data_IF_665226275240
#
_entry.id   IF_665226275240
#
_cell.length_a   1.000
_cell.length_b   1.000
_cell.length_c   1.000
_cell.angle_alpha   90.00
_cell.angle_beta   90.00
_cell.angle_gamma   90.00
#
_symmetry.space_group_name_H-M   'P 1'
#
loop_
_entity.id
_entity.type
_entity.pdbx_description
1 polymer ?
#
# COMPACT_ATOMS: atom_id res chain seq x y z
N UNK A 1 18.86 -2.83 -21.71
CA UNK A 1 19.09 -3.94 -23.21
C UNK A 1 17.69 -4.43 -23.41
N UNK A 2 18.42 -5.84 -22.81
CA UNK A 2 17.55 -6.71 -22.72
C UNK A 2 16.01 -6.65 -22.00
N UNK A 3 15.76 -5.85 -21.51
CA UNK A 3 14.41 -5.58 -20.36
C UNK A 3 13.66 -4.60 -21.82
N UNK A 4 14.16 -3.88 -22.26
CA UNK A 4 13.61 -2.72 -23.33
C UNK A 4 13.54 -3.79 -24.56
N UNK A 5 14.22 -5.16 -24.90
CA UNK A 5 13.71 -5.71 -26.08
C UNK A 5 12.55 -6.08 -25.66
N UNK A 6 12.31 -6.77 -24.57
CA UNK A 6 10.99 -7.86 -23.86
C UNK A 6 9.80 -6.08 -23.93
N UNK A 7 9.98 -5.45 -23.67
CA UNK A 7 9.07 -4.46 -23.57
C UNK A 7 8.64 -3.82 -24.51
N UNK A 8 9.67 -3.79 -26.09
CA UNK A 8 9.40 -3.19 -26.93
C UNK A 8 8.44 -4.54 -27.72
N UNK A 9 8.86 -5.56 -27.78
CA UNK A 9 8.37 -6.23 -28.18
C UNK A 9 6.28 -6.77 -27.79
N UNK A 10 6.35 -6.47 -26.74
CA UNK A 10 5.35 -6.98 -25.60
C UNK A 10 4.44 -5.43 -26.64
N UNK A 11 5.48 -3.91 -26.63
CA UNK A 11 4.18 -3.04 -27.44
C UNK A 11 4.06 -3.17 -28.65
N UNK A 12 4.92 -3.98 -29.51
CA UNK A 12 4.66 -4.58 -30.65
C UNK A 12 3.17 -5.03 -31.00
N UNK A 13 3.49 -6.03 -29.69
CA UNK A 13 2.25 -7.26 -29.79
C UNK A 13 0.70 -6.27 -29.74
N UNK A 14 0.74 -5.77 -28.49
CA UNK A 14 -0.09 -4.84 -28.72
C UNK A 14 -1.00 -4.14 -29.24
N UNK A 15 0.26 -3.31 -30.40
CA UNK A 15 0.36 -2.77 -31.82
C UNK A 15 -0.92 -3.64 -32.55
N UNK A 16 -0.08 -4.61 -32.96
CA UNK A 16 -0.74 -5.58 -33.68
C UNK A 16 -2.24 -5.97 -33.46
N UNK A 17 -2.31 -6.37 -32.50
CA UNK A 17 -4.21 -6.34 -31.73
C UNK A 17 -4.63 -4.91 -31.58
N UNK A 18 -4.58 -4.04 -31.72
CA UNK A 18 -5.04 -2.78 -32.09
C UNK A 18 -5.68 -3.06 -33.30
N UNK A 19 -4.61 -3.39 -34.25
CA UNK A 19 -4.65 -2.96 -35.71
C UNK A 19 -6.00 -4.08 -36.31
N UNK A 20 -5.86 -5.32 -35.64
CA UNK A 20 -6.91 -6.39 -35.86
C UNK A 20 -8.03 -5.89 -35.17
N UNK A 21 -8.07 -5.63 -34.37
CA UNK A 21 -9.07 -5.15 -33.78
C UNK A 21 -9.98 -3.86 -34.30
N UNK A 22 -9.22 -2.90 -34.76
CA UNK A 22 -9.74 -1.81 -35.75
C UNK A 22 -10.30 -2.67 -37.11
N UNK A 23 -9.81 -3.30 -37.78
CA UNK A 23 -10.25 -4.13 -38.84
C UNK A 23 -11.38 -4.75 -38.76
N UNK A 24 -11.69 -5.87 -37.62
CA UNK A 24 -12.92 -6.24 -37.55
C UNK A 24 -13.75 -5.18 -37.20
N UNK A 25 -13.76 -4.23 -36.40
CA UNK A 25 -15.07 -3.38 -36.40
C UNK A 25 -14.78 -2.52 -37.33
N UNK A 26 -14.17 -1.87 -38.19
CA UNK A 26 -14.61 -1.17 -39.80
C UNK A 26 -15.25 -2.67 -40.71
N UNK A 27 -15.22 -3.91 -40.93
CA UNK A 27 -15.64 -4.53 -41.22
C UNK A 27 -16.99 -4.55 -41.01
N UNK A 28 -17.27 -5.02 -39.95
CA UNK A 28 -18.30 -4.93 -39.20
C UNK A 28 -19.46 -3.46 -39.23
N UNK A 29 -18.95 -2.34 -39.43
CA UNK A 29 -19.66 -1.00 -39.40
C UNK A 29 -19.67 -0.89 -41.09
N UNK A 30 -18.65 -1.65 -41.72
CA UNK A 30 -19.05 -1.36 -43.87
C UNK A 30 -20.49 -2.30 -43.51
N UNK A 31 -20.46 -3.86 -43.13
CA UNK A 31 -21.57 -4.54 -42.88
C UNK A 31 -22.81 -3.56 -42.78
N UNK A 32 -22.89 -3.23 -41.89
CA UNK A 32 -24.06 -2.74 -41.27
C UNK A 32 -24.46 -1.41 -42.27
N UNK A 33 -23.61 -0.84 -42.65
CA UNK A 33 -23.72 0.30 -43.89
C UNK A 33 -24.08 0.19 -44.87
N UNK A 34 -23.87 -1.30 -45.69
CA UNK A 34 -24.55 -2.05 -46.83
C UNK A 34 -25.72 -1.92 -46.61
N UNK A 35 -26.33 -3.12 -45.25
CA UNK A 35 -27.46 -2.88 -45.17
C UNK A 35 -28.75 -1.30 -44.73
N UNK A 36 -28.17 -0.43 -44.41
CA UNK A 36 -28.57 0.70 -44.51
C UNK A 36 -29.04 1.04 -45.31
N UNK A 37 -27.74 1.58 -46.78
CA UNK A 37 -28.06 1.75 -48.42
C UNK A 37 -29.28 0.90 -48.60
N UNK A 38 -29.16 -0.80 -48.29
CA UNK A 38 -29.96 -1.56 -49.23
C UNK A 38 -31.53 -0.55 -48.23
N UNK A 39 -31.88 -0.89 -47.41
CA UNK A 39 -32.83 0.01 -46.72
C UNK A 39 -33.52 0.97 -47.54
N UNK A 40 -32.41 1.70 -47.48
CA UNK A 40 -32.97 3.12 -48.28
C UNK A 40 -33.37 3.55 -49.48
N UNK A 41 -32.82 2.10 -50.57
CA UNK A 41 -33.21 1.95 -51.56
C UNK A 41 -34.51 1.28 -51.76
N UNK A 42 -34.58 0.15 -51.03
CA UNK A 42 -35.85 -0.43 -50.94
C UNK A 42 -37.12 0.50 -50.26
N UNK A 43 -36.88 1.19 -49.55
CA UNK A 43 -37.96 2.55 -48.98
C UNK A 43 -38.09 3.87 -50.15
N UNK A 44 -37.29 3.97 -51.03
CA UNK A 44 -37.30 4.86 -52.11
C UNK A 44 -38.36 4.14 -53.43
N UNK A 45 -38.10 3.14 -53.27
CA UNK A 45 -38.59 2.02 -54.51
C UNK A 45 -39.96 1.86 -54.22
N UNK A 46 -40.78 1.79 -52.76
CA UNK A 46 -41.85 1.36 -52.48
C UNK A 46 -42.69 3.08 -52.44
N UNK A 47 -42.02 4.09 -52.40
CA UNK A 47 -42.24 5.37 -52.50
C UNK A 47 -43.23 5.95 -54.06
N UNK A 48 -41.79 5.12 -54.60
CA UNK A 48 -42.64 5.25 -56.02
C UNK A 48 -43.76 4.19 -56.45
N UNK A 49 -43.64 3.12 -56.02
CA UNK A 49 -44.83 2.14 -55.88
C UNK A 49 -46.08 2.92 -55.82
N UNK A 50 -45.75 3.49 -54.60
CA UNK A 50 -47.06 4.14 -53.53
C UNK A 50 -47.61 5.34 -54.72
N UNK A 51 -46.63 6.10 -55.35
CA UNK A 51 -46.66 6.98 -56.52
C UNK A 51 -47.51 7.16 -57.88
N UNK A 52 -47.42 5.44 -58.61
CA UNK A 52 -47.66 4.95 -59.14
C UNK A 52 -49.17 4.82 -59.48
N UNK A 53 -49.95 5.08 -60.66
CA UNK A 53 -51.26 4.71 -60.87
C UNK A 53 -51.26 2.92 -61.43
N UNK A 54 -50.32 2.47 -62.29
CA UNK A 54 -50.74 1.15 -62.18
C UNK A 54 -50.17 -0.03 -61.34
N UNK A 55 -51.67 -1.04 -61.24
CA UNK A 55 -51.61 -1.61 -60.05
C UNK A 55 -50.59 -2.95 -60.01
N UNK A 56 -49.91 -3.18 -61.43
CA UNK A 56 -49.13 -4.50 -61.32
C UNK A 56 -47.97 -4.08 -60.41
N UNK A 57 -47.07 -3.46 -60.25
CA UNK A 57 -45.85 -3.22 -59.28
C UNK A 57 -46.63 -3.61 -58.00
N UNK A 58 -47.54 -3.27 -57.53
CA UNK A 58 -48.29 -3.43 -55.91
C UNK A 58 -48.37 -5.01 -55.89
N UNK A 59 -48.80 -5.55 -56.93
CA UNK A 59 -49.14 -6.87 -56.88
C UNK A 59 -48.39 -8.08 -56.63
N UNK A 60 -47.19 -7.71 -57.50
CA UNK A 60 -45.59 -8.35 -57.41
C UNK A 60 -44.60 -7.88 -56.07
N UNK A 61 -44.96 -6.93 -55.58
CA UNK A 61 -44.40 -6.56 -54.39
C UNK A 61 -44.87 -7.37 -53.64
N UNK A 62 -43.36 -8.31 -52.76
CA UNK A 62 -43.13 -8.98 -51.67
C UNK A 62 -42.26 -7.86 -50.09
N UNK A 63 -43.29 -8.28 -49.11
CA UNK A 63 -42.00 -7.50 -48.10
C UNK A 63 -41.13 -8.07 -47.64
N UNK A 64 -40.24 -7.03 -47.62
CA UNK A 64 -38.27 -7.96 -47.31
C UNK A 64 -38.22 -7.09 -45.71
N UNK A 65 -39.18 -7.28 -44.92
CA UNK A 65 -39.21 -6.30 -43.32
C UNK A 65 -38.30 -8.06 -42.62
N UNK A 66 -38.84 -9.17 -43.05
CA UNK A 66 -38.39 -10.46 -42.09
C UNK A 66 -36.78 -10.75 -42.80
N UNK A 67 -36.07 -9.95 -43.58
CA UNK A 67 -34.76 -9.94 -44.13
C UNK A 67 -34.05 -8.73 -43.30
N UNK A 68 -34.64 -7.52 -43.50
CA UNK A 68 -34.13 -6.77 -42.89
C UNK A 68 -34.11 -6.84 -41.19
N UNK A 69 -35.18 -6.99 -40.66
CA UNK A 69 -35.28 -7.79 -39.24
C UNK A 69 -34.31 -8.71 -38.04
N UNK A 70 -33.13 -9.52 -39.43
CA UNK A 70 -32.49 -10.02 -39.03
C UNK A 70 -30.97 -8.77 -39.21
N UNK A 71 -30.51 -8.43 -37.82
CA UNK A 71 -29.71 -7.85 -37.67
C UNK A 71 -28.00 -8.56 -37.65
N UNK A 72 -26.87 -8.07 -38.14
CA UNK A 72 -25.68 -9.15 -38.09
C UNK A 72 -25.59 -9.08 -36.40
N UNK A 73 -24.32 -9.79 -36.36
CA UNK A 73 -24.06 -10.34 -34.95
C UNK A 73 -23.52 -9.68 -34.23
N UNK A 74 -23.78 -8.92 -32.67
CA UNK A 74 -23.43 -8.21 -32.16
C UNK A 74 -21.74 -9.14 -31.97
N UNK A 75 -20.58 -8.08 -32.69
CA UNK A 75 -19.63 -8.19 -32.17
C UNK A 75 -19.09 -7.99 -30.72
N UNK A 76 -18.65 -9.24 -29.62
CA UNK A 76 -18.29 -8.57 -28.38
C UNK A 76 -16.81 -8.58 -28.31
N UNK A 77 -16.18 -7.82 -27.78
CA UNK A 77 -15.15 -6.85 -27.71
C UNK A 77 -14.31 -7.26 -26.17
N UNK A 78 -12.97 -7.88 -26.32
CA UNK A 78 -12.90 -8.29 -24.49
C UNK A 78 -11.23 -6.84 -24.70
N UNK A 79 -11.14 -6.00 -24.04
CA UNK A 79 -9.77 -6.15 -23.94
C UNK A 79 -8.45 -6.85 -23.16
N UNK A 80 -7.50 -6.39 -24.00
CA UNK A 80 -6.26 -7.61 -23.62
C UNK A 80 -5.97 -7.14 -22.01
N UNK A 81 -6.00 -8.31 -21.15
CA UNK A 81 -5.43 -7.73 -19.98
C UNK A 81 -4.32 -8.28 -19.77
N UNK A 82 -3.35 -7.68 -19.37
CA UNK A 82 -1.73 -7.77 -19.14
C UNK A 82 -1.96 -8.54 -17.65
N UNK A 83 -1.73 -10.03 -17.42
CA UNK A 83 -1.35 -10.41 -16.21
C UNK A 83 0.27 -10.75 -15.86
N UNK A 84 0.46 -9.82 -14.79
CA UNK A 84 2.09 -9.80 -14.29
C UNK A 84 2.13 -10.82 -13.64
N UNK A 85 3.28 -11.33 -13.90
CA UNK A 85 4.18 -12.71 -13.03
C UNK A 85 4.47 -12.12 -11.96
N UNK A 86 4.65 -12.41 -10.63
CA UNK A 86 5.08 -12.37 -9.67
C UNK A 86 6.86 -12.10 -10.12
N UNK A 87 7.66 -11.58 -9.68
CA UNK A 87 8.86 -11.57 -9.47
C UNK A 87 9.62 -12.88 -8.71
N UNK A 88 10.04 -13.66 -9.48
CA UNK A 88 11.53 -14.31 -8.96
C UNK A 88 12.45 -14.19 -8.61
N UNK A 89 12.72 -13.68 -7.56
CA UNK A 89 14.24 -12.95 -7.23
C UNK A 89 15.37 -13.88 -7.40
N UNK A 90 15.14 -15.36 -7.54
CA UNK A 90 16.24 -15.88 -7.09
C UNK A 90 16.49 -16.53 -8.92
N UNK A 91 15.36 -16.55 -10.17
CA UNK A 91 15.56 -16.67 -11.38
C UNK A 91 16.39 -15.26 -11.75
N UNK A 92 15.71 -13.35 -11.08
CA UNK A 92 16.64 -12.75 -11.45
C UNK A 92 17.96 -12.81 -11.17
N UNK A 93 18.43 -13.24 -9.93
CA UNK A 93 19.76 -13.34 -9.48
C UNK A 93 20.48 -14.42 -10.36
N UNK A 94 19.90 -15.12 -11.03
CA UNK A 94 20.54 -16.50 -11.68
C UNK A 94 20.75 -15.49 -13.33
N UNK A 95 19.92 -14.79 -13.98
CA UNK A 95 20.28 -13.89 -15.33
C UNK A 95 20.95 -13.14 -14.68
N UNK A 96 21.33 -12.35 -13.96
CA UNK A 96 22.45 -11.13 -13.83
C UNK A 96 24.09 -11.67 -13.49
N UNK A 97 24.10 -13.09 -13.02
CA UNK A 97 25.41 -13.49 -12.77
C UNK A 97 25.37 -13.44 -11.42
N UNK A 98 26.89 -14.28 -11.16
CA UNK A 98 27.29 -14.09 -9.49
C UNK A 98 28.77 -13.42 -9.49
N UNK A 99 28.47 -12.74 -8.75
CA UNK A 99 29.58 -11.88 -8.40
C UNK A 99 30.67 -12.90 -7.99
N UNK A 100 31.96 -13.16 -7.99
CA UNK A 100 32.62 -13.94 -7.27
C UNK A 100 33.52 -13.29 -6.89
N UNK A 101 33.65 -13.59 -5.33
CA UNK A 101 34.00 -12.51 -3.80
C UNK A 101 35.82 -12.47 -4.55
N UNK A 102 36.27 -11.38 -4.35
CA UNK A 102 37.96 -10.93 -4.22
C UNK A 102 38.80 -12.24 -3.41
N UNK A 103 39.64 -12.82 -3.71
CA UNK A 103 40.34 -14.18 -2.98
C UNK A 103 41.45 -13.45 -2.84
N UNK A 104 41.40 -13.17 -1.04
CA UNK A 104 42.75 -12.73 -0.42
C UNK A 104 42.96 -14.12 0.58
N UNK A 105 44.29 -14.72 -0.73
CA UNK A 105 45.09 -15.62 0.46
C UNK A 105 45.78 -15.01 1.58
N UNK A 106 45.49 -15.67 2.59
CA UNK A 106 46.50 -15.20 3.99
C UNK A 106 46.79 -16.38 5.00
N UNK A 107 47.96 -16.70 4.64
CA UNK A 107 48.04 -18.06 5.76
C UNK A 107 47.90 -17.46 7.12
N UNK A 108 47.62 -18.12 8.09
CA UNK A 108 47.21 -18.78 9.20
C UNK A 108 47.26 -18.01 10.45
N UNK A 109 45.80 -17.65 11.03
CA UNK A 109 45.35 -18.60 11.87
C UNK A 109 43.92 -18.09 12.51
N UNK A 110 43.08 -19.38 12.94
CA UNK A 110 42.05 -19.86 13.49
C UNK A 110 41.20 -18.48 13.92
N UNK A 111 40.22 -17.86 13.76
CA UNK A 111 38.89 -18.04 13.76
C UNK A 111 37.75 -17.81 13.11
N UNK A 112 36.69 -17.94 13.00
CA UNK A 112 35.72 -17.89 12.26
C UNK A 112 34.57 -16.59 12.62
N UNK A 113 33.66 -16.79 11.88
CA UNK A 113 32.53 -15.93 10.95
C UNK A 113 32.98 -15.33 10.55
N UNK A 114 32.06 -15.98 9.15
CA UNK A 114 32.37 -15.33 7.72
C UNK A 114 30.62 -14.29 7.51
N UNK A 115 30.55 -13.08 7.21
CA UNK A 115 29.60 -12.31 6.82
C UNK A 115 29.33 -12.44 5.40
N UNK A 116 28.49 -12.24 4.35
CA UNK A 116 28.96 -11.64 3.16
C UNK A 116 28.66 -10.44 3.15
N UNK A 117 29.59 -9.59 2.10
CA UNK A 117 29.76 -8.09 2.02
C UNK A 117 28.49 -7.96 1.10
N UNK A 118 27.26 -7.85 1.10
CA UNK A 118 26.34 -6.76 1.09
C UNK A 118 26.79 -5.90 1.34
N UNK A 119 26.85 -4.74 0.61
CA UNK A 119 26.80 -3.13 0.90
C UNK A 119 25.79 -3.16 2.10
N UNK A 120 25.66 -3.26 3.30
CA UNK A 120 24.85 -3.70 4.42
C UNK A 120 24.98 -2.26 5.26
N UNK A 121 24.33 -1.20 5.30
CA UNK A 121 24.60 0.03 5.88
C UNK A 121 24.02 -0.13 7.31
N UNK A 122 25.75 -0.04 7.79
CA UNK A 122 25.60 -0.68 9.72
C UNK A 122 25.18 0.97 10.05
N UNK A 123 24.81 0.24 11.30
CA UNK A 123 23.90 1.09 12.48
C UNK A 123 25.03 2.06 12.88
N UNK A 124 24.97 3.61 12.86
CA UNK A 124 25.79 4.44 13.59
C UNK A 124 26.29 4.24 14.72
N UNK A 125 26.94 4.37 15.70
CA UNK A 125 27.72 3.69 16.94
C UNK A 125 26.73 4.82 17.54
N UNK A 126 26.41 6.21 17.33
CA UNK A 126 25.70 7.21 18.28
C UNK A 126 24.74 7.83 16.79
N UNK A 127 23.15 7.16 17.08
CA UNK A 127 22.35 8.12 16.17
C UNK A 127 22.36 9.75 16.33
N UNK A 128 22.08 10.26 15.11
CA UNK A 128 21.97 11.89 15.14
C UNK A 128 21.14 12.22 14.84
N UNK A 129 20.42 13.23 15.78
CA UNK A 129 19.14 14.16 15.75
C UNK A 129 19.79 15.16 14.23
N UNK A 130 18.88 14.97 13.36
CA UNK A 130 19.54 15.47 12.11
C UNK A 130 18.52 17.40 12.26
N UNK A 131 17.06 17.06 12.58
CA UNK A 131 16.46 18.38 12.55
C UNK A 131 15.24 17.84 13.70
N UNK A 132 14.22 18.89 14.07
CA UNK A 132 13.19 19.09 14.60
C UNK A 132 11.97 19.61 14.43
N UNK A 133 11.12 19.33 14.30
CA UNK A 133 9.70 19.89 13.04
C UNK A 133 9.07 20.39 14.45
N UNK A 134 8.47 20.99 14.47
CA UNK A 134 7.39 21.77 15.43
C UNK A 134 5.87 22.07 14.96
N UNK A 135 4.96 20.85 14.95
CA UNK A 135 3.43 20.95 14.41
C UNK A 135 2.73 21.98 14.83
N UNK A 136 2.94 21.83 15.99
CA UNK A 136 1.93 23.47 16.87
C UNK A 136 0.82 22.27 17.27
N UNK A 137 0.95 21.22 17.53
CA UNK A 137 -0.11 19.93 18.29
C UNK A 137 0.24 20.26 19.89
N UNK A 138 -0.63 20.21 20.67
CA UNK A 138 -0.48 19.82 21.51
C UNK A 138 0.47 18.36 22.16
N UNK A 139 -0.30 17.56 21.27
CA UNK A 139 0.37 16.16 21.37
C UNK A 139 0.10 15.77 19.78
N UNK A 140 0.83 14.82 19.46
CA UNK A 140 1.38 14.28 17.65
C UNK A 140 1.13 12.89 18.22
N UNK A 141 0.55 12.45 16.97
CA UNK A 141 0.48 10.69 17.28
C UNK A 141 1.20 9.61 16.40
N UNK A 142 0.86 10.34 15.09
CA UNK A 142 1.43 9.29 14.21
C UNK A 142 2.55 10.33 12.94
N UNK A 143 3.44 9.49 12.35
CA UNK A 143 4.06 10.55 11.54
C UNK A 143 4.02 9.21 9.88
N UNK A 144 3.58 9.86 8.87
CA UNK A 144 4.11 9.89 7.75
C UNK A 144 5.11 10.52 6.45
N UNK A 145 6.03 9.42 6.09
CA UNK A 145 6.53 10.03 4.99
C UNK A 145 6.19 10.34 3.54
N UNK A 146 5.90 11.51 2.75
CA UNK A 146 5.59 11.86 1.83
C UNK A 146 6.62 11.52 0.47
N UNK A 147 7.33 12.57 0.48
CA UNK A 147 8.26 12.80 -0.92
C UNK A 147 9.12 13.99 -0.32
N UNK A 148 10.69 14.22 -0.73
CA UNK A 148 11.50 15.70 -0.25
C UNK A 148 11.69 15.67 1.46
N UNK A 149 11.43 14.71 2.11
CA UNK A 149 11.35 15.27 3.55
C UNK A 149 9.94 15.97 3.39
N UNK A 150 9.37 15.87 2.90
CA UNK A 150 7.72 16.50 3.59
C UNK A 150 7.36 14.90 4.08
N UNK A 151 6.35 15.77 5.81
CA UNK A 151 5.82 14.46 6.37
C UNK A 151 4.22 14.73 6.49
N UNK A 152 3.44 13.81 6.76
CA UNK A 152 2.04 14.27 6.90
C UNK A 152 2.25 13.90 8.66
N UNK A 153 1.72 14.46 9.46
CA UNK A 153 1.38 14.01 10.96
C UNK A 153 -0.06 14.96 11.44
N UNK A 154 -0.51 14.28 12.72
CA UNK A 154 -1.80 14.61 12.89
C UNK A 154 -1.76 14.63 14.54
N UNK A 155 -2.27 15.11 15.27
CA UNK A 155 -2.51 15.39 16.66
C UNK A 155 -3.91 15.19 17.36
N UNK A 156 -4.37 16.07 18.36
CA UNK A 156 -5.57 15.99 18.91
C UNK A 156 -6.78 16.71 18.56
N UNK A 157 -6.46 16.94 17.53
CA UNK A 157 -7.50 17.57 16.32
C UNK A 157 -8.41 17.26 15.48
N UNK A 158 -8.87 17.76 14.54
CA UNK A 158 -9.43 17.10 13.00
C UNK A 158 -8.63 16.90 12.01
N UNK A 159 -8.08 17.94 12.47
CA UNK A 159 -6.98 18.30 11.39
C UNK A 159 -5.27 17.34 11.03
N UNK A 160 -5.21 16.94 10.31
CA UNK A 160 -3.72 16.01 9.83
C UNK A 160 -3.45 17.16 8.64
N UNK A 161 -1.65 17.41 8.96
CA UNK A 161 -1.29 18.63 8.35
C UNK A 161 0.05 18.12 7.87
N UNK A 162 0.42 18.90 6.69
CA UNK A 162 1.75 18.24 5.83
C UNK A 162 2.96 19.65 6.24
N UNK A 163 4.38 18.93 6.62
CA UNK A 163 5.47 19.82 6.91
C UNK A 163 6.15 19.92 6.03
N UNK A 164 6.92 21.06 5.63
CA UNK A 164 8.42 20.38 5.39
C UNK A 164 9.64 20.06 6.27
N UNK A 165 10.90 20.06 6.39
CA UNK A 165 11.80 20.01 7.01
C UNK A 165 12.35 21.04 7.79
N UNK A 166 11.70 22.42 7.00
CA UNK A 166 11.97 23.50 7.97
C UNK A 166 10.91 23.94 8.91
N UNK A 167 9.68 22.97 8.88
CA UNK A 167 8.91 22.82 10.28
C UNK A 167 7.55 24.08 9.10
N UNK A 168 7.51 24.36 7.95
CA UNK A 168 6.70 24.81 6.95
C UNK A 168 5.33 23.91 6.87
N UNK A 169 4.47 24.35 7.24
CA UNK A 169 3.01 24.16 6.79
C UNK A 169 2.31 23.92 5.21
N UNK A 170 2.66 23.08 4.73
CA UNK A 170 1.99 22.96 3.33
C UNK A 170 0.80 22.80 2.88
N UNK A 171 0.51 21.53 3.67
CA UNK A 171 -1.01 21.39 3.51
C UNK A 171 -1.66 20.94 4.76
N UNK A 172 -2.90 21.40 4.69
CA UNK A 172 -4.24 20.53 5.61
C UNK A 172 -5.42 20.31 5.12
N UNK A 173 -5.35 18.85 6.00
CA UNK A 173 -6.73 17.99 5.40
C UNK A 173 -7.50 17.76 6.83
N UNK A 174 -8.71 18.49 6.70
CA UNK A 174 -9.47 18.10 7.88
C UNK A 174 -10.85 16.72 7.46
N UNK A 175 -11.06 16.04 8.88
CA UNK A 175 -11.38 14.88 8.92
C UNK A 175 -13.16 15.33 8.81
N UNK A 176 -13.76 15.11 8.45
CA UNK A 176 -15.63 15.08 7.71
C UNK A 176 -15.92 14.78 9.31
N UNK A 177 -15.80 13.87 10.18
CA UNK A 177 -16.12 13.21 11.41
C UNK A 177 -15.90 14.21 12.40
N UNK A 178 -15.30 15.49 12.07
CA UNK A 178 -14.62 16.45 13.14
C UNK A 178 -13.81 16.04 14.53
N UNK A 179 -13.20 14.67 14.49
CA UNK A 179 -13.04 13.85 15.09
C UNK A 179 -11.38 13.57 14.41
N UNK A 180 -10.27 13.51 15.76
CA UNK A 180 -8.96 12.80 15.16
C UNK A 180 -9.27 11.98 14.34
N UNK A 181 -8.10 11.52 13.63
CA UNK A 181 -8.12 10.39 12.67
C UNK A 181 -7.52 9.08 13.83
N UNK A 182 -7.32 7.53 13.40
CA UNK A 182 -6.95 7.11 14.32
C UNK A 182 -5.70 6.83 13.93
N UNK A 183 -5.37 6.98 12.41
CA UNK A 183 -4.36 6.72 11.39
C UNK A 183 -4.23 7.32 10.39
N UNK A 184 -2.95 7.36 10.05
CA UNK A 184 -2.78 7.93 8.40
C UNK A 184 -1.56 7.19 7.90
N UNK A 185 -1.21 7.20 6.49
CA UNK A 185 -0.74 5.89 5.55
C UNK A 185 -0.42 6.80 4.36
N UNK A 186 0.21 6.95 3.49
CA UNK A 186 0.38 7.27 2.48
C UNK A 186 0.62 5.87 1.27
N UNK A 187 -0.39 6.09 -0.02
CA UNK A 187 -0.18 5.31 -1.38
C UNK A 187 0.94 5.35 -2.08
N UNK A 188 1.18 4.45 -3.05
CA UNK A 188 2.48 4.83 -3.70
C UNK A 188 2.10 5.73 -4.90
N UNK A 189 1.39 6.42 -4.83
CA UNK A 189 0.95 7.82 -6.21
C UNK A 189 0.75 9.30 -5.09
N UNK A 190 1.49 8.68 -3.94
CA UNK A 190 1.62 10.16 -2.76
C UNK A 190 -0.10 10.71 -2.19
N UNK A 191 -0.84 9.81 -2.41
CA UNK A 191 -2.28 10.11 -1.88
C UNK A 191 -2.57 9.48 -0.67
N UNK A 192 -2.96 10.74 0.97
CA UNK A 192 -3.05 10.33 1.74
C UNK A 192 -4.25 9.70 2.11
N UNK A 193 -4.28 8.74 2.59
CA UNK A 193 -5.17 7.62 3.73
C UNK A 193 -5.29 8.54 4.87
N UNK A 194 -6.66 8.21 5.64
CA UNK A 194 -6.88 8.29 7.15
C UNK A 194 -8.11 6.89 7.49
N UNK A 195 -7.37 7.20 8.72
CA UNK A 195 -8.62 6.02 9.32
C UNK A 195 -9.66 6.74 10.33
N UNK A 196 -10.98 6.62 10.46
CA UNK A 196 -11.94 7.01 11.06
C UNK A 196 -12.51 6.08 12.24
N UNK A 197 -12.11 5.82 12.98
CA UNK A 197 -12.46 4.66 14.47
C UNK A 197 -13.74 4.78 14.96
N UNK A 198 -14.42 6.37 14.71
CA UNK A 198 -16.34 6.75 14.69
C UNK A 198 -16.84 6.44 14.09
N UNK A 199 -16.47 6.77 12.50
CA UNK A 199 -17.98 6.20 11.06
C UNK A 199 -17.05 5.16 11.08
N UNK A 200 -16.16 4.22 11.39
CA UNK A 200 -15.73 2.97 11.10
C UNK A 200 -15.26 2.76 9.56
N UNK A 201 -14.90 4.16 8.82
CA UNK A 201 -14.39 4.57 7.41
C UNK A 201 -12.83 4.49 7.21
N UNK A 202 -12.36 3.74 6.29
CA UNK A 202 -11.19 4.48 6.05
C UNK A 202 -11.08 5.33 4.81
N UNK A 203 -10.15 6.48 4.51
CA UNK A 203 -10.76 7.56 3.19
C UNK A 203 -9.20 8.11 2.61
N UNK A 204 -9.75 8.33 1.77
CA UNK A 204 -8.34 8.25 0.84
C UNK A 204 -8.70 10.26 -0.07
N UNK A 205 -7.31 10.67 -0.04
CA UNK A 205 -7.59 12.09 -0.27
C UNK A 205 -6.98 12.12 -1.32
N UNK A 206 -8.00 12.26 -2.47
CA UNK A 206 -6.86 12.69 -3.45
C UNK A 206 -7.75 14.04 -4.35
N UNK A 207 -6.19 14.76 -4.51
CA UNK A 207 -6.25 16.53 -5.03
C UNK A 207 -7.72 17.22 -4.30
N UNK A 208 -6.90 17.29 -2.54
CA UNK A 208 -7.74 17.64 -2.12
C UNK A 208 -9.23 17.31 -1.72
N UNK A 209 -9.72 16.59 -2.48
CA UNK A 209 -10.95 15.89 -2.09
C UNK A 209 -10.92 14.32 -1.37
N UNK A 210 -12.01 14.54 -0.02
CA UNK A 210 -11.89 13.03 0.22
C UNK A 210 -12.96 12.32 0.25
N UNK A 211 -12.57 11.02 -0.34
CA UNK A 211 -13.63 9.52 -0.45
C UNK A 211 -13.20 8.91 0.15
N UNK A 212 -14.65 8.14 0.50
CA UNK A 212 -14.59 6.65 1.31
C UNK A 212 -14.18 5.49 0.50
N UNK A 213 -13.40 5.29 1.20
CA UNK A 213 -12.58 4.06 0.29
C UNK A 213 -13.01 2.45 0.75
N UNK A 214 -13.24 2.22 2.34
CA UNK A 214 -13.81 1.12 3.14
C UNK A 214 -14.45 1.62 3.63
N UNK A 215 -15.89 0.91 4.38
CA UNK A 215 -17.01 1.23 5.11
C UNK A 215 -17.02 -0.20 6.07
N UNK A 216 -16.84 0.16 6.88
CA UNK A 216 -16.66 -1.25 8.28
C UNK A 216 -17.90 -1.31 9.37
N UNK A 217 -18.28 -2.52 9.03
CA UNK A 217 -19.91 -3.08 9.78
C UNK A 217 -19.33 -3.55 11.20
N UNK A 218 -20.05 -2.78 12.62
CA UNK A 218 -19.25 -3.61 13.63
C UNK A 218 -17.71 -4.20 13.81
N UNK A 219 -16.88 -3.50 13.01
CA UNK A 219 -15.15 -2.96 13.39
C UNK A 219 -14.85 -1.59 13.25
N UNK A 220 -14.11 -1.38 14.24
CA UNK A 220 -13.77 0.06 13.81
C UNK A 220 -11.77 0.16 13.58
N UNK A 221 -11.82 0.63 12.62
CA UNK A 221 -10.58 1.06 11.85
C UNK A 221 -9.43 1.43 12.70
N UNK A 222 -8.08 0.66 12.87
CA UNK A 222 -7.22 2.04 14.21
C UNK A 222 -6.02 2.03 13.12
N UNK A 223 -5.35 1.03 12.95
CA UNK A 223 -3.73 1.45 12.24
C UNK A 223 -3.77 1.05 10.23
N UNK A 224 -2.66 1.78 9.65
CA UNK A 224 -2.81 1.65 8.60
C UNK A 224 -1.56 1.80 8.13
N UNK A 225 -1.66 0.66 7.12
CA UNK A 225 -0.11 0.49 6.20
C UNK A 225 0.16 0.23 4.86
N UNK A 226 0.61 1.08 3.81
CA UNK A 226 0.62 0.71 2.39
C UNK A 226 1.76 -0.16 2.25
N UNK A 227 1.12 -1.50 1.52
CA UNK A 227 2.33 -2.77 1.29
C UNK A 227 3.09 -1.79 0.14
N UNK A 228 4.27 -2.69 -0.11
CA UNK A 228 5.15 -2.82 -1.43
C UNK A 228 4.24 -2.77 -2.44
N UNK A 229 3.53 -3.83 -2.51
CA UNK A 229 2.15 -4.07 -3.47
C UNK A 229 1.03 -2.75 -3.83
N UNK A 230 1.01 -2.09 -3.14
CA UNK A 230 0.08 -1.25 -3.26
C UNK A 230 -1.03 -1.91 -2.39
N UNK A 231 -1.72 -2.70 -1.78
CA UNK A 231 -2.74 -3.67 -0.96
C UNK A 231 -2.57 -2.71 0.34
N UNK A 232 -3.44 -2.27 1.39
CA UNK A 232 -3.81 -1.70 2.32
C UNK A 232 -3.72 -2.58 3.56
N UNK A 233 -3.10 -2.19 4.66
CA UNK A 233 -3.33 -3.42 5.74
C UNK A 233 -4.13 -2.45 6.52
N UNK A 234 -4.79 -3.14 7.58
CA UNK A 234 -5.57 -2.15 8.14
C UNK A 234 -6.17 -3.28 9.93
N UNK A 235 -5.28 -2.69 10.27
CA UNK A 235 -5.72 -2.87 11.83
C UNK A 235 -7.01 -3.04 12.51
N UNK A 236 -7.81 -3.14 13.24
CA UNK A 236 -9.07 -2.88 13.81
C UNK A 236 -9.73 -3.63 14.72
N UNK A 237 -10.54 -3.59 15.94
CA UNK A 237 -11.01 -3.84 16.74
C UNK A 237 -12.75 -4.12 16.67
N UNK A 238 -13.46 -5.09 17.34
CA UNK A 238 -14.79 -5.29 16.94
C UNK A 238 -15.80 -4.22 18.00
N UNK A 239 -16.28 -4.15 17.75
CA UNK A 239 -17.63 -3.05 18.48
C UNK A 239 -17.58 -3.07 19.51
N UNK A 240 -17.61 -4.51 20.57
CA UNK A 240 -17.91 -4.31 21.61
C UNK A 240 -16.46 -4.86 22.21
N UNK A 241 -15.20 -4.60 21.62
CA UNK A 241 -13.78 -4.85 21.85
C UNK A 241 -13.11 -6.12 22.61
N UNK A 242 -14.27 -6.96 22.02
CA UNK A 242 -13.49 -8.14 22.52
C UNK A 242 -12.10 -8.73 21.81
N UNK A 243 -12.17 -8.23 20.47
CA UNK A 243 -11.27 -8.91 19.07
C UNK A 243 -10.33 -7.60 18.38
N UNK A 244 -9.76 -8.37 18.15
CA UNK A 244 -8.59 -7.56 17.45
C UNK A 244 -8.02 -8.62 15.91
N UNK A 245 -8.20 -7.94 14.78
CA UNK A 245 -7.53 -8.71 13.70
C UNK A 245 -6.97 -7.50 12.91
N UNK A 246 -6.45 -8.07 11.50
CA UNK A 246 -5.75 -7.48 10.33
C UNK A 246 -6.56 -7.84 9.36
N UNK A 247 -6.77 -6.66 8.19
CA UNK A 247 -7.33 -7.23 6.89
C UNK A 247 -6.19 -5.93 6.11
N UNK A 248 -6.24 -7.14 5.06
CA UNK A 248 -5.43 -7.18 3.46
C UNK A 248 -6.20 -6.41 2.83
N UNK A 249 -6.16 -5.31 2.16
CA UNK A 249 -7.30 -4.75 0.89
C UNK A 249 -6.65 -4.37 -0.32
N UNK A 250 -6.86 -4.88 -1.08
CA UNK A 250 -6.51 -4.32 -2.85
C UNK A 250 -7.79 -3.54 -2.74
N UNK A 251 -7.37 -1.94 -3.06
CA UNK A 251 -8.44 -1.35 -2.56
C UNK A 251 -9.44 -1.32 -2.04
N UNK A 252 -10.75 -1.63 -1.70
CA UNK A 252 -11.64 -1.67 -1.33
C UNK A 252 -12.26 -3.17 -1.03
N UNK A 253 -11.39 -4.35 -1.80
CA UNK A 253 -11.84 -5.72 -1.83
C UNK A 253 -10.92 -6.13 -0.87
N UNK A 254 -11.48 -6.74 0.07
CA UNK A 254 -10.83 -7.92 1.12
C UNK A 254 -10.26 -8.79 0.29
N UNK A 255 -8.66 -9.07 0.74
CA UNK A 255 -8.00 -10.08 0.26
C UNK A 255 -7.22 -11.20 1.90
N UNK A 256 -7.76 -10.51 2.87
CA UNK A 256 -6.81 -11.57 3.83
C UNK A 256 -7.72 -11.14 4.55
N UNK A 257 -7.41 -11.93 5.86
CA UNK A 257 -8.18 -11.69 7.32
C UNK A 257 -6.79 -12.26 8.29
N UNK A 258 -6.10 -12.23 8.86
CA UNK A 258 -5.17 -12.37 9.73
C UNK A 258 -6.17 -12.06 11.36
N UNK A 259 -6.39 -13.36 12.10
CA UNK A 259 -6.52 -12.73 13.37
C UNK A 259 -6.06 -13.85 14.45
N UNK A 260 -6.34 -15.03 13.66
CA UNK A 260 -6.02 -16.22 14.87
C UNK A 260 -4.60 -17.25 14.25
N UNK A 261 -3.70 -17.97 15.29
CA UNK A 261 -2.72 -18.64 14.61
C UNK A 261 -3.56 -20.18 14.29
N UNK A 262 -2.63 -21.22 13.65
CA UNK A 262 -2.95 -22.59 13.70
C UNK A 262 -3.80 -23.29 14.70
N UNK A 263 -3.44 -22.98 15.65
CA UNK A 263 -3.85 -23.57 16.73
C UNK A 263 -5.33 -22.59 16.86
N UNK A 264 -5.80 -21.98 16.09
CA UNK A 264 -7.05 -20.63 16.88
C UNK A 264 -7.09 -19.88 17.51
N UNK A 265 -5.60 -19.98 18.18
CA UNK A 265 -5.37 -18.79 19.35
C UNK A 265 -5.56 -17.31 18.74
N UNK A 266 -5.84 -16.20 19.37
CA UNK A 266 -5.90 -14.81 18.69
C UNK A 266 -4.51 -14.24 18.74
N UNK A 267 -4.20 -14.02 17.21
CA UNK A 267 -2.58 -13.79 17.13
C UNK A 267 -2.39 -11.92 18.25
N UNK A 268 -4.06 -10.92 17.92
CA UNK A 268 -3.78 -9.75 19.07
C UNK A 268 -4.40 -10.22 20.22
N UNK A 269 -4.38 -8.91 20.83
CA UNK A 269 -5.07 -8.26 22.33
C UNK A 269 -6.62 -8.33 22.13
N UNK A 270 -7.47 -8.89 22.12
CA UNK A 270 -8.91 -8.39 22.44
C UNK A 270 -9.05 -6.94 23.19
N UNK A 271 -8.81 -6.19 22.76
CA UNK A 271 -9.56 -4.53 23.12
C UNK A 271 -9.09 -3.17 21.98
N UNK A 272 -9.79 -2.35 22.73
CA UNK A 272 -9.59 -0.88 21.68
C UNK A 272 -8.31 0.17 21.64
N UNK A 273 -7.23 -0.71 22.85
CA UNK A 273 -5.67 -0.39 22.36
C UNK A 273 -5.46 -0.47 20.63
N UNK A 274 -4.41 0.96 20.40
CA UNK A 274 -4.33 0.99 19.10
C UNK A 274 -3.20 -0.42 18.79
N UNK A 275 -3.00 -0.80 17.68
CA UNK A 275 -2.09 -2.38 17.37
C UNK A 275 -1.75 -1.40 15.67
N UNK A 276 -0.43 -0.91 15.75
CA UNK A 276 0.77 -0.20 15.28
C UNK A 276 0.85 -1.33 14.42
N UNK A 277 0.85 -0.84 12.74
CA UNK A 277 1.05 -1.75 11.80
C UNK A 277 2.35 -1.41 11.08
N UNK A 278 2.95 -2.09 10.42
CA UNK A 278 3.79 -1.94 9.36
C UNK A 278 4.53 -3.08 8.61
N UNK A 279 4.52 -3.70 7.63
CA UNK A 279 5.45 -4.32 6.08
C UNK A 279 6.59 -4.42 6.52
N UNK A 280 7.54 -5.25 6.90
CA UNK A 280 8.72 -5.18 6.71
C UNK A 280 8.96 -5.75 5.25
N UNK A 281 10.73 -5.25 4.58
CA UNK A 281 10.96 -5.69 3.15
C UNK A 281 10.92 -6.73 2.65
N UNK A 282 11.01 -8.18 3.99
CA UNK A 282 11.09 -9.55 3.42
C UNK A 282 9.55 -10.22 3.74
N UNK A 283 8.68 -9.00 3.52
CA UNK A 283 6.81 -9.27 3.81
C UNK A 283 6.41 -9.30 4.76
N UNK A 284 6.98 -9.93 5.84
CA UNK A 284 6.37 -10.06 7.00
C UNK A 284 5.28 -8.77 7.32
N UNK A 285 4.15 -9.21 8.25
CA UNK A 285 3.42 -8.44 8.69
C UNK A 285 3.81 -8.30 10.21
N UNK A 286 4.53 -7.00 10.17
CA UNK A 286 4.32 -6.41 11.74
C UNK A 286 3.98 -5.65 12.47
N UNK A 287 3.21 -6.32 13.62
CA UNK A 287 2.26 -5.62 14.90
C UNK A 287 2.80 -5.48 15.81
N UNK A 288 2.50 -3.97 16.29
CA UNK A 288 2.70 -3.64 17.68
C UNK A 288 1.38 -3.63 18.58
N UNK A 289 1.48 -4.27 19.29
CA UNK A 289 0.31 -4.53 20.25
C UNK A 289 0.77 -4.11 21.58
N UNK A 290 0.62 -2.63 21.87
CA UNK A 290 0.59 -2.10 23.55
C UNK A 290 0.09 -3.32 24.61
N UNK A 291 -1.14 -3.53 24.17
CA UNK A 291 -1.59 -4.36 25.53
C UNK A 291 -0.94 -5.59 25.66
N UNK A 292 -1.19 -6.69 24.77
CA UNK A 292 0.08 -7.64 24.82
C UNK A 292 1.38 -7.63 25.07
N UNK A 293 1.72 -6.33 24.68
CA UNK A 293 3.15 -6.27 25.45
C UNK A 293 3.79 -6.75 24.36
N UNK A 294 4.09 -6.81 23.08
CA UNK A 294 4.41 -7.40 21.86
C UNK A 294 4.72 -6.98 20.83
N UNK A 295 5.50 -7.25 20.22
CA UNK A 295 5.34 -7.17 18.84
C UNK A 295 4.71 -8.65 18.45
N UNK A 296 3.82 -8.94 17.26
CA UNK A 296 3.45 -9.67 16.85
C UNK A 296 3.97 -9.44 15.33
N UNK A 297 4.55 -10.44 14.86
CA UNK A 297 5.25 -11.02 13.98
C UNK A 297 4.67 -11.90 12.70
N UNK A 298 3.85 -11.83 11.39
CA UNK A 298 3.68 -12.91 10.74
C UNK A 298 4.16 -12.55 9.72
N UNK A 299 4.05 -14.11 9.02
CA UNK A 299 4.41 -13.61 7.46
C UNK A 299 3.54 -13.61 6.78
N UNK A 300 3.57 -13.06 5.05
CA UNK A 300 2.93 -12.64 4.23
C UNK A 300 1.14 -13.72 3.97
N UNK A 301 1.24 -14.87 4.28
CA UNK A 301 0.30 -15.73 3.99
C UNK A 301 -0.19 -15.32 5.83
N UNK A 302 -0.15 -14.61 6.62
CA UNK A 302 -0.62 -14.35 8.02
C UNK A 302 -0.32 -15.38 9.28
N UNK A 303 0.74 -16.55 9.13
CA UNK A 303 1.43 -17.27 10.09
C UNK A 303 2.19 -16.47 10.70
N UNK A 304 2.11 -16.84 12.32
CA UNK A 304 2.83 -16.68 13.06
C UNK A 304 3.97 -17.12 12.84
N UNK A 305 5.35 -16.47 12.43
CA UNK A 305 6.25 -16.27 12.77
C UNK A 305 6.96 -16.26 14.32
N UNK A 306 6.90 -15.16 14.87
CA UNK A 306 7.76 -14.99 16.16
C UNK A 306 6.78 -13.73 16.79
N UNK A 307 7.34 -13.61 18.19
CA UNK A 307 7.07 -12.91 19.37
C UNK A 307 8.15 -12.03 19.87
N UNK A 308 7.96 -10.72 19.81
CA UNK A 308 9.23 -9.74 20.80
C UNK A 308 8.30 -9.12 22.18
N UNK A 309 9.02 -9.92 23.10
CA UNK A 309 8.43 -9.22 24.33
C UNK A 309 9.42 -7.76 24.97
N UNK A 310 10.15 -6.99 24.23
CA UNK A 310 11.12 -6.34 24.77
C UNK A 310 12.44 -7.22 25.49
N UNK A 311 13.46 -6.34 25.63
CA UNK A 311 14.61 -7.16 25.98
C UNK A 311 14.69 -6.20 27.37
N UNK A 312 15.32 -7.70 27.96
CA UNK A 312 15.66 -7.28 29.32
C UNK A 312 17.11 -6.31 29.48
N UNK A 313 16.75 -5.12 30.41
CA UNK A 313 17.89 -4.45 30.77
C UNK A 313 17.78 -3.40 31.72
N UNK A 314 18.40 -3.19 32.37
CA UNK A 314 18.80 -2.58 33.80
C UNK A 314 18.27 -1.28 33.84
N UNK A 315 18.64 -0.30 32.51
CA UNK A 315 17.89 0.97 32.43
C UNK A 315 16.81 1.38 32.59
N UNK A 316 15.90 0.19 31.72
CA UNK A 316 15.05 0.10 31.17
C UNK A 316 13.97 -0.24 32.17
N UNK A 317 13.25 0.67 32.99
CA UNK A 317 12.58 0.23 34.62
C UNK A 317 11.03 0.13 34.24
N UNK A 318 10.50 0.29 33.04
CA UNK A 318 9.04 0.70 32.88
C UNK A 318 8.77 -0.99 31.85
N UNK A 319 7.63 -1.90 32.05
CA UNK A 319 7.21 -3.11 31.34
C UNK A 319 7.66 -1.87 29.81
N UNK A 320 8.17 -3.32 28.81
CA UNK A 320 7.80 -2.75 27.33
C UNK A 320 6.42 -3.20 27.03
N UNK A 321 6.08 -1.99 26.05
CA UNK A 321 5.03 -1.45 25.65
C UNK A 321 5.22 -0.65 24.76
N UNK A 322 5.09 -1.44 23.42
CA UNK A 322 5.30 -0.79 21.82
C UNK A 322 4.06 -0.06 21.65
N UNK A 323 4.48 1.10 21.16
CA UNK A 323 3.44 1.94 20.40
C UNK A 323 3.70 1.98 18.41
N UNK A 324 4.63 3.03 18.37
CA UNK A 324 5.16 2.99 16.53
C UNK A 324 5.57 1.70 16.29
N UNK A 325 5.77 1.29 15.15
CA UNK A 325 6.46 0.68 14.21
C UNK A 325 6.78 0.93 12.96
N UNK A 326 8.02 0.33 12.62
CA UNK A 326 8.50 0.64 10.99
C UNK A 326 9.72 -0.16 10.99
N UNK A 327 9.93 -0.60 9.23
CA UNK A 327 10.61 -1.23 8.97
C UNK A 327 12.00 -0.64 7.98
N UNK A 328 13.30 -0.69 7.78
CA UNK A 328 14.17 0.13 6.92
C UNK A 328 14.79 -0.82 5.81
N UNK A 329 15.24 -0.60 5.41
CA UNK A 329 15.77 -0.75 3.80
C UNK A 329 16.93 -2.52 3.96
N UNK A 330 17.36 -2.74 5.25
CA UNK A 330 17.83 -3.97 5.45
C UNK A 330 16.60 -4.77 6.46
N UNK A 331 15.08 -4.83 6.55
CA UNK A 331 14.30 -5.43 7.07
C UNK A 331 14.66 -5.48 8.26
N UNK A 332 15.45 -4.09 8.71
CA UNK A 332 15.36 -4.12 10.40
C UNK A 332 14.07 -3.39 10.68
N UNK A 333 13.46 -3.91 12.13
CA UNK A 333 12.20 -3.59 12.54
C UNK A 333 12.47 -2.79 13.81
N UNK A 334 12.15 -1.18 14.08
CA UNK A 334 11.99 -0.40 14.81
C UNK A 334 10.49 -0.09 15.11
N UNK A 335 10.42 -0.27 16.45
CA UNK A 335 9.97 -0.15 17.34
C UNK A 335 10.05 0.77 18.51
N UNK A 336 8.88 1.91 18.68
CA UNK A 336 9.00 2.74 20.28
C UNK A 336 8.57 2.42 21.76
N UNK A 337 9.54 2.13 22.55
CA UNK A 337 9.08 2.49 23.85
C UNK A 337 8.57 3.23 24.49
N UNK A 338 7.72 3.99 24.37
CA UNK A 338 7.41 4.86 24.70
C UNK A 338 7.51 5.78 26.29
N UNK A 339 6.74 4.73 27.69
CA UNK A 339 7.37 4.62 28.70
C UNK A 339 8.93 4.80 28.97
N UNK A 340 9.92 4.00 28.49
CA UNK A 340 11.24 3.91 28.43
C UNK A 340 12.01 5.10 27.57
N UNK A 341 11.29 5.71 26.99
CA UNK A 341 11.97 6.88 26.17
C UNK A 341 12.94 6.15 25.19
N UNK A 342 12.75 5.42 24.07
CA UNK A 342 13.60 5.21 23.76
C UNK A 342 13.11 3.91 22.25
N UNK A 343 13.41 3.61 21.24
CA UNK A 343 13.43 2.63 20.29
C UNK A 343 14.27 1.85 20.06
N UNK A 344 13.68 0.37 19.87
CA UNK A 344 14.52 -0.81 19.66
C UNK A 344 14.52 -1.02 18.43
N UNK A 345 15.86 -1.34 18.40
CA UNK A 345 16.15 -2.33 16.63
C UNK A 345 16.17 -3.41 16.69
N UNK A 346 15.34 -4.25 16.23
CA UNK A 346 15.76 -5.85 15.70
C UNK A 346 15.80 -6.01 14.07
N UNK A 347 16.89 -7.23 14.46
CA UNK A 347 16.75 -7.79 13.29
C UNK A 347 15.24 -8.67 12.35
N UNK A 348 15.59 -8.82 10.89
CA UNK A 348 14.18 -9.50 10.43
C UNK A 348 13.74 -10.88 11.34
N UNK A 349 14.61 -11.36 12.38
CA UNK A 349 14.25 -12.73 12.69
C UNK A 349 14.08 -12.16 14.45
N UNK A 350 13.40 -11.14 14.64
CA UNK A 350 13.59 -10.73 15.89
C UNK A 350 14.38 -10.70 16.84
N UNK A 351 15.69 -11.07 16.50
CA UNK A 351 16.74 -10.32 17.60
C UNK A 351 17.17 -9.10 17.79
N UNK A 352 17.11 -8.77 19.14
CA UNK A 352 17.21 -7.34 19.57
C UNK A 352 19.13 -7.11 19.17
N UNK A 353 18.82 -5.95 18.90
CA UNK A 353 20.22 -5.36 17.84
C UNK A 353 20.57 -4.05 19.00
N UNK A 354 19.68 -3.55 19.27
CA UNK A 354 20.35 -2.24 19.77
C UNK A 354 19.05 -0.98 20.54
N UNK A 355 19.58 -0.20 21.25
CA UNK A 355 18.44 0.82 21.54
C UNK A 355 19.05 2.04 20.59
N UNK A 356 17.90 3.20 20.45
CA UNK A 356 17.90 4.45 19.96
C UNK A 356 17.47 5.10 20.70
N UNK A 357 18.38 5.86 22.17
CA UNK A 357 17.88 6.07 23.38
C UNK A 357 18.55 7.97 23.91
N UNK A 358 19.85 7.94 22.63
CA UNK A 358 20.97 9.53 23.08
C UNK A 358 20.08 10.41 22.53
N UNK A 359 19.12 10.52 21.76
CA UNK A 359 18.70 11.69 20.99
C UNK A 359 17.68 12.23 21.82
N UNK A 360 17.89 12.54 23.24
CA UNK A 360 16.53 13.04 23.64
C UNK A 360 15.15 12.94 23.56
N UNK A 361 14.52 11.35 23.34
CA UNK A 361 13.27 11.13 22.77
C UNK A 361 12.26 11.99 24.00
N UNK A 362 11.53 11.92 23.74
CA UNK A 362 10.15 12.47 24.69
C UNK A 362 8.79 11.71 24.36
N UNK A 363 8.68 10.06 25.03
CA UNK A 363 7.89 9.76 24.52
C UNK A 363 7.00 9.36 23.42
N UNK A 364 8.39 8.82 22.48
CA UNK A 364 8.08 8.59 21.10
C UNK A 364 7.34 7.55 20.98
N UNK A 365 6.14 8.37 20.01
CA UNK A 365 4.80 7.14 19.86
C UNK A 365 4.75 6.79 18.15
N UNK A 366 4.96 7.65 16.86
CA UNK A 366 4.69 6.87 15.59
C UNK A 366 5.90 7.22 14.96
N UNK A 367 6.22 6.41 14.37
CA UNK A 367 7.59 6.20 13.04
C UNK A 367 7.30 6.25 11.66
N UNK A 368 8.40 6.80 10.69
CA UNK A 368 8.42 6.58 9.74
C UNK A 368 9.96 6.43 8.81
N UNK A 369 10.30 5.91 8.32
CA UNK A 369 11.43 6.10 7.18
C UNK A 369 11.29 6.51 6.28
N UNK A 370 12.13 7.69 5.67
CA UNK A 370 12.48 7.86 4.74
C UNK A 370 13.07 7.10 3.36
N UNK A 371 13.47 7.32 2.31
CA UNK A 371 14.05 6.49 1.14
C UNK A 371 15.21 6.89 1.87
N UNK A 372 15.98 7.29 2.37
CA UNK A 372 17.40 6.94 2.79
C UNK A 372 17.56 6.62 4.29
N UNK A 373 16.43 5.67 4.95
CA UNK A 373 16.62 5.48 5.65
C UNK A 373 16.81 6.16 7.43
N UNK A 374 16.55 7.43 7.23
CA UNK A 374 16.30 8.67 8.37
C UNK A 374 14.96 8.57 8.61
N UNK A 375 15.14 8.03 10.02
CA UNK A 375 14.41 7.48 11.02
C UNK A 375 13.41 9.12 11.36
N UNK A 376 11.64 9.19 11.28
CA UNK A 376 10.38 10.18 11.55
C UNK A 376 10.13 9.83 12.83
N UNK A 377 10.52 10.42 14.07
CA UNK A 377 9.88 10.80 15.21
C UNK A 377 8.72 11.43 15.84
N UNK A 378 7.39 10.90 16.07
CA UNK A 378 6.85 11.56 16.74
C UNK A 378 6.78 11.83 18.48
N UNK A 379 7.01 12.64 18.61
CA UNK A 379 7.44 13.13 20.22
C UNK A 379 6.04 13.23 21.11
N UNK A 380 5.42 12.52 21.41
CA UNK A 380 3.88 12.07 21.97
C UNK A 380 3.36 13.70 22.69
N UNK A 381 3.89 14.05 23.76
CA UNK A 381 3.46 15.15 24.27
C UNK A 381 4.23 16.30 24.33
N UNK A 382 4.96 16.42 23.42
CA UNK A 382 5.84 17.94 23.15
C UNK A 382 5.05 17.98 21.56
N UNK A 383 4.71 17.81 21.31
CA UNK A 383 4.27 18.00 19.79
C UNK A 383 4.97 18.17 18.54
N UNK A 384 6.30 17.25 18.96
CA UNK A 384 7.15 17.54 17.75
C UNK A 384 7.31 16.67 17.00
N UNK A 385 7.84 16.45 15.71
CA UNK A 385 8.45 15.23 14.54
C UNK A 385 10.05 15.61 14.79
N UNK A 386 11.02 14.36 15.18
CA UNK A 386 12.13 14.35 14.91
C UNK A 386 13.14 13.65 13.95
N UNK A 387 13.74 14.20 13.46
CA UNK A 387 14.41 13.30 11.87
C UNK A 387 15.72 13.07 12.57
N UNK A 388 15.99 11.49 12.57
CA UNK A 388 17.06 10.69 12.81
C UNK A 388 18.40 10.19 11.97
N UNK A 389 18.99 10.34 11.56
CA UNK A 389 20.12 9.72 10.82
C UNK A 389 20.64 8.42 11.89
N UNK A 390 20.28 7.31 11.72
CA UNK A 390 21.17 6.14 12.73
C UNK A 390 21.52 4.97 11.77
N UNK A 391 21.98 5.22 10.48
CA UNK A 391 23.06 4.34 9.76
C UNK A 391 24.20 5.25 9.03
N UNK A 392 25.17 4.59 9.31
CA UNK A 392 26.28 5.49 8.08
C UNK A 392 26.57 5.61 6.44
#
# INVERSE_FOLDING_TARGET
REIDIVVNKMKTEISEIKVKHRDLLHKHLDEIKQIQALIKQTLLAIEEIKKSTEVSPTIEYSSKIREFSKLPPKVKVTLPTFLPKPLDHQKLYSLFGQITPLSTATEENVLSLNKPNTSSRELLDEPELVATIQTGYKQVYNVTYLNEDCVWTFGSTKDIKCFNMKGELLHTVSNKSEQRPNDIAVDGDGNLLFSDGKSGTVNKVNNGQTEELIRLQGWKPSKLCVTSNGDLLVTMYSGDKTQSKVVRYSGSTKKQTIQFDDEGKPLYSGNSSFKYITENRNHDICVADNEARALVVVNEDGKLRWRYIGHPSVTKNKPFKPCGITTDSQSRILTTDGDNHCIHILDQNGQFLRYIDNCNLEYPSGLCVDNNDNLFVSEHFKGNVKKIKFLR
#
